data_IF_523484398771
#
_entry.id   IF_523484398771
#
_cell.length_a   1.000
_cell.length_b   1.000
_cell.length_c   1.000
_cell.angle_alpha   90.00
_cell.angle_beta   90.00
_cell.angle_gamma   90.00
#
_symmetry.space_group_name_H-M   'P 1'
#
loop_
_entity.id
_entity.type
_entity.pdbx_description
1 polymer ?
#
# COMPACT_ATOMS: atom_id res chain seq x y z
N UNK A 1 -24.90 -16.99 9.86
CA UNK A 1 -24.44 -17.54 8.11
C UNK A 1 -23.08 -16.99 8.30
N UNK A 2 -22.55 -17.81 8.20
CA UNK A 2 -20.84 -18.10 8.01
C UNK A 2 -20.44 -19.07 6.98
N UNK A 3 -20.25 -18.97 5.73
CA UNK A 3 -19.63 -19.16 4.49
C UNK A 3 -19.37 -18.34 3.29
N UNK A 4 -18.02 -18.14 3.28
CA UNK A 4 -17.76 -17.71 1.87
C UNK A 4 -15.78 -18.32 1.93
N UNK A 5 -15.70 -19.68 2.09
CA UNK A 5 -14.46 -19.69 1.44
C UNK A 5 -13.93 -19.97 0.09
N UNK A 6 -13.45 -18.79 -0.36
CA UNK A 6 -12.60 -18.77 -1.60
C UNK A 6 -11.15 -18.62 -1.53
N UNK A 7 -10.64 -19.72 -2.81
CA UNK A 7 -8.94 -20.28 -2.29
C UNK A 7 -8.33 -18.94 -2.49
N UNK A 8 -7.18 -19.14 -1.74
CA UNK A 8 -5.87 -18.14 -1.68
C UNK A 8 -5.48 -17.72 -2.88
N UNK A 9 -5.66 -16.43 -3.53
CA UNK A 9 -5.33 -16.64 -4.80
C UNK A 9 -3.98 -15.55 -4.15
N UNK A 10 -2.95 -17.04 -4.30
CA UNK A 10 -1.64 -16.15 -4.42
C UNK A 10 -1.19 -15.05 -5.42
N UNK A 11 -1.47 -13.88 -4.57
CA UNK A 11 -1.02 -12.32 -5.41
C UNK A 11 0.18 -12.11 -5.19
N UNK A 12 0.88 -12.39 -7.12
CA UNK A 12 2.42 -12.31 -6.88
C UNK A 12 2.53 -11.04 -6.49
N UNK A 13 3.06 -10.98 -4.90
CA UNK A 13 3.65 -9.98 -4.06
C UNK A 13 5.37 -10.06 -5.15
N UNK A 14 5.16 -8.85 -5.60
CA UNK A 14 6.55 -8.66 -6.54
C UNK A 14 7.84 -8.20 -5.12
N UNK A 15 7.31 -7.68 -4.11
CA UNK A 15 7.89 -7.11 -3.25
C UNK A 15 8.08 -8.80 -2.03
N UNK A 16 9.17 -9.19 -1.80
CA UNK A 16 8.76 -10.45 -0.80
C UNK A 16 9.19 -9.59 0.14
N UNK A 17 8.61 -9.82 1.22
CA UNK A 17 7.98 -8.93 2.81
C UNK A 17 6.92 -8.55 2.82
N UNK A 18 6.33 -8.30 1.69
CA UNK A 18 5.05 -7.26 2.13
C UNK A 18 3.86 -8.15 1.65
N UNK A 19 2.27 -8.24 3.06
CA UNK A 19 1.38 -8.98 2.64
C UNK A 19 0.74 -7.89 2.03
N UNK A 20 0.19 -6.73 2.24
CA UNK A 20 -0.46 -5.62 1.61
C UNK A 20 0.24 -4.44 0.82
N UNK A 21 1.36 -4.75 0.53
CA UNK A 21 2.36 -3.64 -0.03
C UNK A 21 2.93 -4.39 -1.61
N UNK A 22 2.56 -4.01 -2.49
CA UNK A 22 2.61 -3.67 -3.99
C UNK A 22 1.11 -3.77 -4.64
N UNK A 23 1.75 -4.37 -5.97
CA UNK A 23 0.78 -4.56 -7.27
C UNK A 23 0.29 -5.68 -7.28
N UNK A 24 -0.71 -6.93 -7.35
CA UNK A 24 -1.81 -7.78 -6.95
C UNK A 24 -1.39 -8.33 -5.00
N UNK A 25 -1.15 -7.32 -4.47
CA UNK A 25 -1.10 -8.00 -3.00
C UNK A 25 -2.26 -7.51 -1.85
N UNK A 26 -3.80 -7.72 -2.08
CA UNK A 26 -4.47 -7.22 -1.56
C UNK A 26 -5.12 -9.11 -0.69
N UNK A 27 -4.17 -9.59 -0.17
CA UNK A 27 -4.08 -10.98 0.16
C UNK A 27 -4.67 -10.65 1.80
N UNK A 28 -6.03 -11.75 2.83
CA UNK A 28 -6.20 -11.46 3.80
C UNK A 28 -5.03 -11.97 4.81
N UNK A 29 -5.20 -11.17 6.02
CA UNK A 29 -4.43 -11.06 7.53
C UNK A 29 -3.77 -10.11 7.69
N UNK A 30 -3.54 -10.33 8.94
CA UNK A 30 -2.96 -8.69 9.73
C UNK A 30 -1.62 -8.08 8.97
N UNK A 31 -1.59 -7.07 9.27
CA UNK A 31 -0.27 -6.45 8.68
C UNK A 31 1.03 -6.93 9.08
N UNK A 32 2.04 -7.41 8.58
CA UNK A 32 3.26 -7.93 9.34
C UNK A 32 3.89 -6.38 9.49
N UNK A 33 4.25 -5.12 9.12
CA UNK A 33 4.74 -4.46 9.63
C UNK A 33 4.01 -2.96 9.74
N UNK A 34 4.01 -1.58 10.64
CA UNK A 34 3.63 -0.53 10.27
C UNK A 34 3.32 -0.14 8.94
N UNK A 35 4.54 -0.18 7.69
CA UNK A 35 4.54 -0.16 6.61
C UNK A 35 3.28 -0.49 5.56
N UNK A 36 2.97 -1.53 6.41
CA UNK A 36 1.88 -2.74 5.59
C UNK A 36 0.86 -2.56 5.59
N UNK A 37 0.69 -1.59 7.29
CA UNK A 37 -0.31 -1.58 7.77
C UNK A 37 -0.92 -0.14 6.90
N UNK A 38 0.04 0.79 6.69
CA UNK A 38 -0.57 1.87 5.70
C UNK A 38 -0.73 1.46 4.31
N UNK A 39 -0.10 0.32 3.67
CA UNK A 39 -0.79 -0.23 2.23
C UNK A 39 -2.51 -0.86 2.67
N UNK A 40 -2.33 -1.36 3.35
CA UNK A 40 -3.86 -1.97 3.54
C UNK A 40 -5.18 -0.36 4.16
N UNK A 41 -4.74 0.35 4.54
CA UNK A 41 -5.57 1.96 4.77
C UNK A 41 -5.55 2.33 3.46
N UNK A 42 -4.63 2.45 2.56
CA UNK A 42 -4.16 2.89 1.22
C UNK A 42 -5.44 1.84 0.30
N UNK A 43 -5.69 0.68 0.54
CA UNK A 43 -6.01 -0.35 -0.36
C UNK A 43 -7.55 0.03 0.17
N UNK A 44 -7.61 0.05 1.20
CA UNK A 44 -9.45 0.06 1.71
C UNK A 44 -9.88 1.57 0.86
N UNK A 45 -9.00 2.86 1.28
CA UNK A 45 -9.19 4.21 0.47
C UNK A 45 -9.65 3.91 -1.10
N UNK A 46 -8.51 3.46 -1.66
CA UNK A 46 -9.17 2.84 -3.15
C UNK A 46 -10.36 2.04 -3.50
N UNK A 47 -10.48 0.80 -2.19
CA UNK A 47 -11.79 0.07 -2.74
C UNK A 47 -12.78 1.37 -1.98
N UNK A 48 -12.87 2.15 -1.49
CA UNK A 48 -14.10 3.27 -1.38
C UNK A 48 -14.45 4.21 -2.38
N UNK A 49 -13.37 4.47 -2.34
CA UNK A 49 -12.96 6.13 -3.63
C UNK A 49 -12.74 6.02 -4.56
N UNK A 50 -12.20 5.10 -5.08
CA UNK A 50 -11.01 5.01 -6.09
C UNK A 50 -9.75 5.33 -6.03
N UNK A 51 -9.30 5.23 -7.47
CA UNK A 51 -7.41 5.99 -7.57
C UNK A 51 -7.81 7.61 -6.85
N UNK A 52 -7.48 8.15 -5.99
CA UNK A 52 -7.95 9.40 -5.57
C UNK A 52 -6.62 10.03 -4.80
N UNK A 53 -6.37 11.46 -5.37
CA UNK A 53 -5.30 12.38 -4.55
C UNK A 53 -5.10 11.71 -3.27
N UNK A 54 -6.63 12.06 -2.60
CA UNK A 54 -6.92 12.16 -1.22
C UNK A 54 -6.66 10.91 -0.68
N UNK A 55 -6.47 9.50 -1.07
CA UNK A 55 -5.75 8.65 0.01
C UNK A 55 -4.22 8.61 -0.99
N UNK A 56 -3.69 8.77 -2.31
CA UNK A 56 -1.99 8.75 -2.33
C UNK A 56 -1.82 9.98 -1.18
N UNK A 57 -2.14 10.83 -0.90
CA UNK A 57 -1.84 11.53 0.11
C UNK A 57 -1.91 11.32 1.31
N UNK A 58 -3.04 10.51 2.24
CA UNK A 58 -2.93 9.88 3.44
C UNK A 58 -1.81 8.82 3.07
N UNK A 59 -1.43 8.49 2.11
CA UNK A 59 -0.98 7.05 2.17
C UNK A 59 0.81 7.64 2.41
N UNK A 60 1.11 8.72 2.11
CA UNK A 60 2.50 9.37 2.02
C UNK A 60 2.52 9.77 3.19
N UNK A 61 1.64 10.41 3.86
CA UNK A 61 1.47 10.65 5.32
C UNK A 61 1.59 9.61 6.44
N UNK A 62 1.49 8.57 6.19
CA UNK A 62 1.53 7.29 6.65
C UNK A 62 2.86 6.84 6.46
N UNK A 63 3.24 7.15 5.19
CA UNK A 63 4.55 5.76 5.10
C UNK A 63 6.00 7.16 5.45
N UNK A 64 5.85 8.66 5.62
CA UNK A 64 6.49 9.38 5.80
C UNK A 64 7.53 9.21 6.89
N UNK A 65 7.15 8.67 8.15
CA UNK A 65 7.41 8.35 9.58
C UNK A 65 8.44 7.11 9.58
N UNK A 66 7.85 6.48 8.39
CA UNK A 66 8.78 4.91 8.45
C UNK A 66 9.11 4.67 7.56
N UNK A 67 10.02 5.41 6.70
CA UNK A 67 11.06 5.98 5.54
C UNK A 67 12.33 5.73 6.40
N UNK A 68 13.18 5.16 6.23
CA UNK A 68 14.32 4.42 7.19
C UNK A 68 15.24 4.01 6.64
N UNK A 69 16.40 4.51 6.30
CA UNK A 69 18.11 4.24 5.23
C UNK A 69 18.30 2.88 6.00
N UNK A 70 18.18 2.83 7.68
CA UNK A 70 18.90 1.75 8.46
C UNK A 70 18.17 0.36 8.34
N UNK A 71 17.05 -0.26 8.10
CA UNK A 71 16.85 -1.03 8.31
C UNK A 71 15.98 -1.63 6.82
N UNK A 72 16.11 -2.33 7.13
CA UNK A 72 15.57 -3.35 5.32
C UNK A 72 14.00 -2.93 5.18
N UNK A 73 13.27 -2.94 6.07
CA UNK A 73 11.71 -2.31 6.37
C UNK A 73 11.92 -1.02 5.36
N UNK A 74 12.49 -0.35 6.28
CA UNK A 74 12.73 1.38 5.59
C UNK A 74 13.43 1.99 4.48
N UNK A 75 13.86 0.88 3.83
CA UNK A 75 14.44 0.84 2.71
C UNK A 75 13.59 0.75 1.23
N UNK A 76 12.69 -0.71 1.71
CA UNK A 76 11.62 -0.76 1.16
C UNK A 76 10.78 0.57 1.23
N UNK A 77 9.92 0.85 2.25
CA UNK A 77 9.72 1.93 2.53
C UNK A 77 9.72 3.23 1.51
N UNK A 78 11.15 3.03 1.79
CA UNK A 78 11.63 4.98 0.79
C UNK A 78 11.25 4.22 -0.62
N UNK A 79 11.73 3.16 -1.30
CA UNK A 79 11.67 2.46 -2.57
C UNK A 79 9.45 3.26 -2.81
N UNK A 80 9.02 2.46 -1.89
CA UNK A 80 7.31 2.84 -1.92
C UNK A 80 7.05 4.56 -2.02
N UNK A 81 7.36 5.18 -1.30
CA UNK A 81 7.12 6.46 -0.64
C UNK A 81 7.78 7.02 -1.70
N UNK A 82 8.70 6.93 -2.49
CA UNK A 82 9.18 7.56 -3.48
C UNK A 82 8.46 7.37 -5.24
N UNK A 83 8.10 5.90 -5.27
CA UNK A 83 6.72 5.69 -6.05
C UNK A 83 5.70 6.63 -5.82
N UNK A 84 5.30 6.09 -4.91
CA UNK A 84 3.87 6.74 -4.62
C UNK A 84 4.10 8.41 -4.80
N UNK A 85 4.85 9.21 -4.39
CA UNK A 85 5.04 10.23 -4.46
C UNK A 85 4.91 10.89 -6.04
N UNK A 86 5.69 9.85 -6.84
CA UNK A 86 5.82 9.59 -8.58
C UNK A 86 4.42 9.73 -8.72
N UNK A 87 3.40 8.70 -8.38
CA UNK A 87 1.98 8.38 -9.03
C UNK A 87 1.21 9.80 -8.22
N UNK A 88 1.46 9.99 -7.11
CA UNK A 88 0.84 10.81 -6.34
C UNK A 88 0.62 12.50 -7.34
N UNK A 89 1.84 12.94 -7.72
CA UNK A 89 1.73 13.98 -8.48
C UNK A 89 1.05 13.59 -10.06
N UNK A 90 1.08 12.85 -10.38
CA UNK A 90 0.44 12.56 -11.82
C UNK A 90 -0.88 12.58 -11.49
N UNK A 91 -1.59 11.31 -10.48
CA UNK A 91 -3.21 11.12 -10.22
C UNK A 91 -3.60 12.52 -9.52
N UNK A 92 -2.84 13.38 -8.80
CA UNK A 92 -3.42 15.04 -8.46
C UNK A 92 -3.47 16.51 -9.39
N UNK A 93 -1.94 15.96 -10.35
CA UNK A 93 -2.38 16.43 -11.54
C UNK A 93 -3.11 16.36 -13.05
N UNK A 94 -3.32 15.30 -13.13
CA UNK A 94 -4.65 15.14 -13.95
C UNK A 94 -5.88 14.93 -13.69
N UNK A 95 -6.29 14.97 -12.64
CA UNK A 95 -7.80 15.44 -12.43
C UNK A 95 -8.44 16.62 -11.10
N UNK A 96 -7.50 17.69 -12.41
CA UNK A 96 -7.88 19.00 -12.56
C UNK A 96 -8.14 19.48 -13.20
#
# INVERSE_FOLDING_TARGET
MEKRRTRPLRGFCIFPGYKWCGPGCSGPGAPINDVDACCKAHDYCYRKYGSSCRCDRSFLDCLRPKVNSYSQKGRQAAIMYNYMKLKYRFTCTFFK
#
